data_IF_305346034824
#
_entry.id   IF_305346034824
#
_cell.length_a   1.000
_cell.length_b   1.000
_cell.length_c   1.000
_cell.angle_alpha   90.00
_cell.angle_beta   90.00
_cell.angle_gamma   90.00
#
_symmetry.space_group_name_H-M   'P 1'
#
loop_
_entity.id
_entity.type
_entity.pdbx_description
1 polymer ?
#
# COMPACT_ATOMS: atom_id res chain seq x y z
N UNK A 1 2.79 3.87 16.49
CA UNK A 1 4.32 4.26 16.28
C UNK A 1 4.86 3.57 15.37
N UNK A 2 5.29 4.35 14.75
CA UNK A 2 5.79 5.48 13.67
C UNK A 2 5.59 5.36 12.35
N UNK A 3 5.44 6.89 11.93
CA UNK A 3 4.72 7.07 10.89
C UNK A 3 6.10 7.42 9.47
N UNK A 4 5.57 6.48 8.56
CA UNK A 4 6.70 6.48 7.00
C UNK A 4 5.76 6.97 5.75
N UNK A 5 5.94 8.26 5.81
CA UNK A 5 5.02 9.13 4.56
C UNK A 5 6.11 8.95 3.60
N UNK A 6 5.75 8.24 2.50
CA UNK A 6 6.74 8.33 1.58
C UNK A 6 5.80 9.05 0.71
N UNK A 7 6.58 10.04 -0.19
CA UNK A 7 6.39 10.96 -1.18
C UNK A 7 6.35 10.86 -2.31
N UNK A 8 5.27 11.14 -3.29
CA UNK A 8 5.11 10.73 -4.61
C UNK A 8 6.03 11.40 -5.21
N UNK A 9 7.19 10.95 -6.05
CA UNK A 9 7.79 11.21 -7.01
C UNK A 9 7.28 11.96 -8.26
N UNK A 10 7.73 13.25 -8.49
CA UNK A 10 7.11 13.78 -10.24
C UNK A 10 7.82 12.82 -11.43
N UNK A 11 6.14 12.88 -11.94
CA UNK A 11 6.32 12.08 -13.19
C UNK A 11 7.46 12.85 -14.04
N UNK A 12 8.40 11.93 -14.65
CA UNK A 12 9.58 12.44 -15.57
C UNK A 12 8.60 12.15 -16.89
N UNK A 13 8.94 13.54 -17.62
CA UNK A 13 8.41 13.29 -19.27
C UNK A 13 8.33 12.63 -19.94
N UNK A 14 7.94 12.07 -21.03
CA UNK A 14 8.05 10.76 -21.59
C UNK A 14 9.44 11.21 -22.87
N UNK A 15 10.22 9.86 -22.82
CA UNK A 15 11.39 9.91 -23.70
C UNK A 15 10.77 10.16 -25.17
N UNK A 16 11.62 11.09 -25.82
CA UNK A 16 11.37 11.33 -26.94
C UNK A 16 12.16 9.94 -27.79
N UNK A 17 11.57 9.13 -28.04
CA UNK A 17 12.63 8.45 -28.69
C UNK A 17 12.55 8.58 -30.55
N UNK A 18 13.78 8.88 -30.77
CA UNK A 18 14.03 8.74 -32.33
C UNK A 18 13.54 9.55 -32.90
N UNK A 19 15.01 10.83 -33.05
CA UNK A 19 15.13 11.70 -34.12
C UNK A 19 15.38 10.69 -35.41
N UNK A 20 14.36 10.38 -36.13
CA UNK A 20 14.25 10.10 -37.52
C UNK A 20 15.10 10.93 -38.05
N UNK A 21 16.47 10.80 -38.62
CA UNK A 21 17.58 11.57 -39.92
C UNK A 21 16.67 12.35 -40.39
N UNK A 22 15.50 13.11 -40.85
CA UNK A 22 14.92 13.71 -41.97
C UNK A 22 16.28 14.16 -42.74
N UNK A 23 16.57 13.34 -44.22
CA UNK A 23 17.71 13.83 -44.59
C UNK A 23 17.14 15.51 -45.42
N UNK A 24 17.77 16.19 -45.05
CA UNK A 24 17.98 17.55 -45.95
C UNK A 24 18.45 17.95 -46.95
N UNK A 25 17.07 17.30 -48.16
CA UNK A 25 17.00 17.69 -49.35
C UNK A 25 15.77 17.95 -49.67
N UNK A 26 15.65 19.32 -49.83
CA UNK A 26 13.86 19.94 -49.71
C UNK A 26 13.89 21.44 -49.21
N UNK A 27 15.06 21.82 -49.32
CA UNK A 27 14.66 23.44 -49.00
C UNK A 27 13.92 24.11 -50.15
N UNK A 28 12.85 24.23 -50.18
CA UNK A 28 11.90 25.18 -51.42
C UNK A 28 13.18 26.15 -51.59
N UNK A 29 13.31 26.25 -52.81
CA UNK A 29 14.23 27.66 -53.10
C UNK A 29 13.08 28.56 -52.79
N UNK A 30 13.70 29.76 -52.28
CA UNK A 30 13.29 31.00 -52.77
C UNK A 30 13.43 31.12 -53.88
N UNK A 31 12.28 31.07 -54.92
CA UNK A 31 12.47 31.30 -56.00
C UNK A 31 12.60 33.22 -56.05
N UNK A 32 13.60 33.47 -55.95
CA UNK A 32 14.57 35.16 -55.58
C UNK A 32 13.00 36.18 -56.18
N UNK A 33 12.68 36.57 -55.18
CA UNK A 33 11.04 37.77 -55.49
C UNK A 33 11.48 38.32 -56.82
N UNK A 34 12.40 38.92 -56.88
CA UNK A 34 13.29 39.88 -58.15
C UNK A 34 12.78 38.97 -59.53
N UNK A 35 12.99 37.54 -59.35
CA UNK A 35 12.95 36.64 -60.56
C UNK A 35 11.34 36.44 -61.20
N UNK A 36 10.39 36.83 -59.73
CA UNK A 36 8.82 36.76 -59.90
C UNK A 36 8.38 38.24 -60.45
N UNK A 37 9.20 39.06 -59.71
CA UNK A 37 8.70 40.30 -60.04
C UNK A 37 9.35 40.86 -61.39
N UNK A 38 10.34 40.55 -61.74
CA UNK A 38 10.52 40.64 -63.18
C UNK A 38 9.41 39.20 -63.94
N UNK A 39 9.41 38.29 -64.36
CA UNK A 39 8.58 38.03 -64.80
C UNK A 39 6.82 38.26 -64.40
N UNK A 40 6.44 39.30 -63.61
CA UNK A 40 5.20 40.06 -63.78
C UNK A 40 5.59 41.13 -64.31
N UNK A 41 6.39 41.54 -64.60
CA UNK A 41 6.40 42.90 -65.57
C UNK A 41 6.80 42.62 -66.93
N UNK A 42 7.43 41.23 -67.27
CA UNK A 42 7.32 40.76 -68.44
C UNK A 42 6.03 39.98 -69.27
N UNK A 43 5.11 39.93 -68.22
CA UNK A 43 3.81 39.38 -68.16
C UNK A 43 2.94 40.37 -68.61
N UNK A 44 3.07 41.46 -67.93
CA UNK A 44 2.50 42.93 -67.81
C UNK A 44 2.26 43.37 -69.59
N UNK A 45 3.82 43.51 -70.23
CA UNK A 45 4.11 43.49 -71.17
C UNK A 45 3.14 43.10 -72.03
N UNK A 46 3.28 41.46 -72.18
CA UNK A 46 2.93 40.74 -72.93
C UNK A 46 1.69 40.88 -72.90
N UNK A 47 0.79 41.24 -71.84
CA UNK A 47 -0.50 40.86 -72.37
C UNK A 47 -1.71 42.38 -72.19
N UNK A 48 -1.07 43.53 -72.32
CA UNK A 48 -1.75 44.82 -72.60
C UNK A 48 -0.90 45.41 -73.81
N UNK A 49 -2.00 45.91 -74.77
CA UNK A 49 -1.69 46.71 -75.50
C UNK A 49 -0.72 47.32 -75.49
N UNK A 50 0.19 47.49 -76.88
CA UNK A 50 1.65 48.86 -75.87
C UNK A 50 1.17 50.14 -76.71
N UNK A 51 0.33 49.99 -77.51
CA UNK A 51 -0.03 51.44 -78.05
C UNK A 51 -1.40 52.09 -77.07
N UNK A 52 -1.48 53.52 -76.32
CA UNK A 52 -2.17 54.08 -76.10
C UNK A 52 -3.21 54.83 -76.98
N UNK A 53 -2.98 54.81 -78.26
CA UNK A 53 -3.46 55.95 -79.25
C UNK A 53 -3.57 55.21 -80.55
N UNK A 54 -4.71 54.94 -80.90
CA UNK A 54 -5.11 54.69 -82.19
C UNK A 54 -4.11 55.48 -83.63
N UNK A 55 -3.28 54.75 -84.57
CA UNK A 55 -2.41 55.44 -84.86
C UNK A 55 -3.18 55.52 -86.92
N UNK A 56 -4.19 54.82 -86.75
CA UNK A 56 -5.21 54.78 -88.20
C UNK A 56 -5.89 55.50 -87.97
N UNK A 57 -6.20 56.47 -89.53
CA UNK A 57 -7.53 56.90 -89.80
C UNK A 57 -8.76 56.16 -89.44
N UNK A 58 -8.72 55.07 -90.35
CA UNK A 58 -10.04 53.93 -90.28
C UNK A 58 -10.37 53.66 -89.20
N UNK A 59 -9.31 53.17 -87.72
CA UNK A 59 -9.58 52.76 -86.72
C UNK A 59 -10.07 54.18 -86.10
N UNK A 60 -9.63 54.92 -85.68
CA UNK A 60 -10.39 56.25 -85.37
C UNK A 60 -11.65 56.66 -85.86
N UNK A 61 -12.15 56.48 -87.57
CA UNK A 61 -13.33 56.44 -87.78
C UNK A 61 -14.39 55.25 -86.90
N UNK A 62 -13.95 54.38 -86.98
CA UNK A 62 -15.03 53.17 -86.59
C UNK A 62 -14.97 53.21 -85.17
N UNK A 63 -13.95 53.48 -84.47
CA UNK A 63 -14.12 54.22 -82.83
C UNK A 63 -14.88 55.07 -82.50
N UNK A 64 -14.84 56.29 -83.60
CA UNK A 64 -15.66 57.23 -83.46
C UNK A 64 -17.11 56.92 -84.08
N UNK A 65 -17.56 55.76 -84.46
CA UNK A 65 -19.13 55.79 -85.28
C UNK A 65 -19.29 54.81 -83.89
N UNK A 66 -18.66 54.16 -82.98
CA UNK A 66 -18.71 53.12 -81.78
C UNK A 66 -19.09 53.92 -80.64
N UNK A 67 -18.49 55.47 -80.41
CA UNK A 67 -18.69 56.03 -79.12
C UNK A 67 -20.16 56.63 -79.53
N UNK A 68 -20.18 57.17 -80.83
CA UNK A 68 -21.44 57.78 -81.35
C UNK A 68 -22.47 56.42 -81.24
N UNK A 69 -23.16 54.95 -81.59
CA UNK A 69 -23.54 54.82 -81.02
C UNK A 69 -24.25 54.38 -79.80
N UNK A 70 -23.02 54.09 -79.03
CA UNK A 70 -23.33 54.10 -77.82
C UNK A 70 -24.15 55.62 -76.95
N UNK A 71 -23.50 56.61 -77.52
CA UNK A 71 -24.05 57.87 -77.13
C UNK A 71 -25.26 57.96 -77.65
N UNK A 72 -26.12 57.46 -78.84
CA UNK A 72 -27.28 57.35 -79.05
C UNK A 72 -28.55 56.40 -78.17
N UNK A 73 -27.52 55.22 -78.25
CA UNK A 73 -28.53 54.34 -77.20
C UNK A 73 -28.56 55.30 -75.73
N UNK A 74 -27.66 55.26 -75.46
CA UNK A 74 -27.90 56.36 -73.98
C UNK A 74 -28.70 57.27 -74.06
N UNK A 75 -28.54 58.37 -75.31
CA UNK A 75 -29.99 59.27 -75.32
C UNK A 75 -31.11 58.77 -75.83
N UNK A 76 -31.41 57.62 -76.56
CA UNK A 76 -32.58 56.84 -76.74
C UNK A 76 -33.17 56.27 -75.78
N UNK A 77 -32.23 55.42 -75.10
CA UNK A 77 -33.17 54.99 -73.94
C UNK A 77 -33.03 55.22 -72.45
N UNK A 78 -32.16 56.67 -72.05
CA UNK A 78 -32.50 57.16 -71.11
C UNK A 78 -33.10 58.57 -70.67
N UNK A 79 -32.10 58.99 -71.61
CA UNK A 79 -32.40 60.44 -72.03
C UNK A 79 -33.93 60.76 -72.38
N UNK A 80 -34.88 60.24 -73.22
CA UNK A 80 -35.98 60.32 -73.59
C UNK A 80 -36.67 60.05 -72.87
N UNK A 81 -36.95 59.29 -72.23
CA UNK A 81 -38.07 58.42 -70.94
C UNK A 81 -37.69 59.79 -70.11
N UNK A 82 -36.73 60.04 -69.46
CA UNK A 82 -36.31 61.04 -68.23
C UNK A 82 -36.96 62.45 -69.01
N UNK A 83 -36.48 62.77 -69.82
CA UNK A 83 -37.20 63.97 -70.83
C UNK A 83 -39.14 64.07 -70.42
N UNK A 84 -39.35 63.18 -70.91
CA UNK A 84 -40.83 62.42 -70.64
C UNK A 84 -41.55 63.03 -69.29
N UNK A 85 -40.56 62.33 -68.46
CA UNK A 85 -41.25 62.40 -67.09
C UNK A 85 -40.73 64.21 -66.30
N UNK A 86 -40.23 64.37 -67.05
CA UNK A 86 -39.46 66.32 -66.66
C UNK A 86 -40.30 67.27 -67.99
N UNK A 87 -41.02 66.89 -68.44
CA UNK A 87 -41.65 67.54 -69.50
C UNK A 87 -41.83 69.10 -69.33
N UNK A 88 -42.38 69.23 -67.96
CA UNK A 88 -42.66 71.08 -67.49
C UNK A 88 -41.27 71.68 -67.35
N UNK A 89 -40.46 70.74 -67.10
CA UNK A 89 -39.20 71.70 -66.86
C UNK A 89 -38.34 72.12 -67.75
N UNK A 90 -38.39 71.30 -68.56
CA UNK A 90 -37.75 71.46 -70.31
C UNK A 90 -38.21 72.06 -71.33
N UNK A 91 -39.54 72.19 -71.31
CA UNK A 91 -40.49 72.63 -72.33
C UNK A 91 -39.90 74.03 -73.06
N UNK A 92 -39.32 75.00 -72.06
CA UNK A 92 -39.00 76.09 -72.27
C UNK A 92 -37.80 76.22 -73.09
N UNK A 93 -37.14 75.18 -72.84
CA UNK A 93 -35.27 74.99 -73.46
C UNK A 93 -35.54 73.99 -74.92
N UNK A 94 -36.89 73.56 -75.10
CA UNK A 94 -36.77 72.62 -76.09
C UNK A 94 -37.94 72.42 -77.34
N UNK A 95 -38.41 73.72 -76.88
CA UNK A 95 -39.54 74.17 -77.99
C UNK A 95 -40.50 73.49 -78.05
N UNK A 96 -41.63 74.06 -78.74
CA UNK A 96 -43.00 73.39 -78.70
C UNK A 96 -42.95 72.29 -79.65
N UNK A 97 -41.96 72.28 -80.80
CA UNK A 97 -42.00 71.27 -81.54
C UNK A 97 -41.20 70.19 -81.13
N UNK A 98 -40.46 70.18 -80.36
CA UNK A 98 -39.60 68.78 -79.83
C UNK A 98 -40.51 68.19 -78.76
N UNK A 99 -41.16 68.93 -77.54
CA UNK A 99 -42.08 68.60 -76.89
C UNK A 99 -43.15 68.09 -77.50
N UNK A 100 -43.82 68.35 -78.24
CA UNK A 100 -45.12 67.73 -78.96
C UNK A 100 -44.33 66.57 -79.69
N UNK A 101 -42.87 66.20 -80.42
CA UNK A 101 -41.92 64.88 -80.90
C UNK A 101 -42.36 63.88 -79.41
N UNK A 102 -41.35 64.29 -78.17
CA UNK A 102 -41.37 63.53 -77.31
C UNK A 102 -42.85 62.95 -77.05
N UNK A 103 -44.24 63.35 -76.93
CA UNK A 103 -45.30 62.95 -76.34
C UNK A 103 -45.78 62.22 -77.85
N UNK A 104 -45.49 62.66 -78.62
CA UNK A 104 -45.73 61.65 -79.62
C UNK A 104 -44.72 60.37 -79.72
N UNK A 105 -43.90 60.39 -79.40
CA UNK A 105 -42.80 59.23 -79.08
C UNK A 105 -43.34 58.62 -78.37
N UNK A 106 -43.59 59.32 -77.24
CA UNK A 106 -44.27 58.30 -75.82
C UNK A 106 -45.60 57.47 -76.11
N UNK A 107 -46.51 58.15 -76.49
CA UNK A 107 -47.38 57.59 -77.25
C UNK A 107 -47.41 56.70 -78.00
N UNK A 108 -47.00 56.52 -79.01
CA UNK A 108 -46.04 55.72 -80.19
C UNK A 108 -45.26 54.18 -79.11
N UNK A 109 -44.67 54.60 -77.95
CA UNK A 109 -43.90 53.44 -77.47
C UNK A 109 -44.94 52.85 -76.24
N UNK A 110 -46.15 53.44 -75.84
CA UNK A 110 -47.24 52.97 -74.97
C UNK A 110 -48.18 52.48 -76.05
N UNK A 111 -48.32 52.54 -76.94
CA UNK A 111 -48.90 51.80 -78.08
C UNK A 111 -48.40 50.24 -78.63
N UNK A 112 -47.09 50.34 -79.10
CA UNK A 112 -46.30 49.57 -79.10
C UNK A 112 -46.35 48.52 -78.17
N UNK A 113 -46.11 49.16 -76.72
CA UNK A 113 -46.07 48.28 -75.61
C UNK A 113 -47.18 46.84 -75.66
N UNK A 114 -48.30 48.27 -75.45
CA UNK A 114 -50.25 47.43 -75.35
C UNK A 114 -50.08 46.30 -76.68
N UNK A 115 -49.56 46.86 -77.84
CA UNK A 115 -49.36 45.62 -78.93
C UNK A 115 -48.49 44.67 -78.77
N UNK A 116 -47.56 44.87 -78.07
CA UNK A 116 -46.62 43.42 -77.72
C UNK A 116 -47.07 42.71 -77.11
N UNK A 117 -47.64 42.77 -75.72
CA UNK A 117 -48.26 42.36 -74.98
C UNK A 117 -49.48 41.63 -75.30
N UNK A 118 -49.96 42.13 -76.14
CA UNK A 118 -51.64 41.50 -76.94
C UNK A 118 -51.13 40.37 -77.87
N UNK A 119 -49.73 40.13 -78.48
CA UNK A 119 -49.20 39.34 -79.12
C UNK A 119 -48.63 38.44 -78.31
N UNK A 120 -47.89 38.33 -77.08
CA UNK A 120 -47.36 37.73 -76.27
C UNK A 120 -48.60 36.69 -75.57
N UNK A 121 -49.74 37.83 -75.27
CA UNK A 121 -51.05 36.90 -74.64
C UNK A 121 -51.65 35.77 -75.80
N UNK A 122 -51.10 36.00 -77.25
CA UNK A 122 -51.84 35.05 -78.32
C UNK A 122 -50.95 33.81 -78.56
N UNK A 123 -49.92 34.28 -77.57
CA UNK A 123 -48.79 33.32 -78.12
C UNK A 123 -47.92 33.35 -79.52
N UNK A 124 -48.11 34.41 -80.42
CA UNK A 124 -47.12 34.53 -81.45
C UNK A 124 -46.01 35.07 -80.99
N UNK A 125 -44.93 34.57 -82.00
CA UNK A 125 -43.38 35.01 -81.72
C UNK A 125 -43.39 36.07 -82.70
N UNK A 126 -43.12 37.31 -82.60
CA UNK A 126 -43.26 38.50 -82.79
C UNK A 126 -42.43 38.58 -83.78
N UNK A 127 -42.32 38.49 -85.36
CA UNK A 127 -41.21 38.51 -86.15
C UNK A 127 -40.80 39.86 -86.32
N UNK A 128 -39.88 40.10 -86.09
CA UNK A 128 -38.97 41.08 -86.31
C UNK A 128 -37.69 41.26 -87.86
N UNK A 129 -37.74 40.23 -88.46
CA UNK A 129 -37.09 39.99 -89.57
C UNK A 129 -37.25 40.46 -90.34
N UNK A 130 -38.67 41.43 -90.74
CA UNK A 130 -39.24 40.87 -92.46
C UNK A 130 -39.20 42.03 -92.60
N UNK A 131 -38.23 43.24 -92.78
CA UNK A 131 -37.97 45.06 -93.12
C UNK A 131 -37.71 44.62 -94.22
N UNK A 132 -38.44 44.50 -95.85
CA UNK A 132 -37.82 45.25 -96.94
C UNK A 132 -39.22 44.86 -98.07
N UNK A 133 -39.92 44.59 -97.62
CA UNK A 133 -40.87 44.42 -99.10
C UNK A 133 -42.08 44.60 -98.50
N UNK A 134 -42.68 46.05 -98.32
CA UNK A 134 -44.04 46.16 -98.64
C UNK A 134 -44.38 48.26 -98.12
N UNK A 135 -43.89 48.69 -99.07
CA UNK A 135 -44.16 50.23 -99.58
C UNK A 135 -45.29 50.78 -99.22
N UNK A 136 -45.93 50.27 -99.12
CA UNK A 136 -47.77 50.78 -98.64
C UNK A 136 -48.65 50.21 -97.87
N UNK A 137 -48.17 50.73 -96.93
CA UNK A 137 -49.08 50.36 -95.63
C UNK A 137 -49.85 51.68 -95.63
N UNK A 138 -51.11 52.06 -95.25
CA UNK A 138 -51.90 53.02 -94.97
C UNK A 138 -51.59 54.07 -93.33
N UNK A 139 -51.51 55.17 -93.74
CA UNK A 139 -51.95 56.02 -92.58
C UNK A 139 -53.34 55.70 -92.34
N UNK A 140 -53.10 54.55 -90.78
CA UNK A 140 -54.21 54.70 -90.43
C UNK A 140 -54.50 55.46 -89.13
N UNK A 141 -54.74 56.29 -88.99
CA UNK A 141 -55.21 57.53 -87.63
C UNK A 141 -55.08 56.48 -86.28
N UNK A 142 -54.44 57.41 -85.46
CA UNK A 142 -54.11 56.40 -84.51
C UNK A 142 -55.58 56.48 -83.53
N UNK A 143 -56.22 55.03 -83.88
CA UNK A 143 -57.17 54.76 -83.23
C UNK A 143 -56.73 53.93 -81.91
N UNK A 144 -57.25 53.75 -80.91
CA UNK A 144 -56.66 52.86 -80.15
C UNK A 144 -56.80 51.51 -80.07
N UNK A 145 -56.12 50.24 -79.75
CA UNK A 145 -55.95 49.01 -80.15
C UNK A 145 -57.66 48.38 -79.39
N UNK A 146 -58.49 47.77 -80.32
CA UNK A 146 -59.50 46.79 -79.88
C UNK A 146 -59.72 45.49 -79.59
N UNK A 147 -59.54 45.01 -78.64
CA UNK A 147 -59.60 43.92 -78.04
C UNK A 147 -60.31 42.82 -78.94
N UNK A 148 -60.71 43.10 -80.07
CA UNK A 148 -60.55 41.80 -81.13
C UNK A 148 -60.08 41.78 -82.64
N UNK A 149 -58.70 42.07 -82.76
CA UNK A 149 -58.18 42.60 -83.73
C UNK A 149 -58.00 40.81 -84.31
N UNK A 150 -57.35 40.74 -85.49
CA UNK A 150 -57.12 39.33 -85.93
C UNK A 150 -55.70 39.30 -85.79
N UNK A 151 -55.38 38.18 -85.04
CA UNK A 151 -53.44 37.68 -85.73
C UNK A 151 -52.84 38.49 -86.36
N UNK A 152 -53.36 37.94 -87.92
CA UNK A 152 -52.56 38.91 -88.38
C UNK A 152 -52.63 40.39 -89.01
N UNK A 153 -53.71 40.87 -88.17
CA UNK A 153 -53.52 42.56 -87.99
C UNK A 153 -53.06 43.35 -86.60
N UNK A 154 -53.17 42.09 -85.98
CA UNK A 154 -52.20 42.49 -84.78
C UNK A 154 -50.67 42.90 -85.45
N UNK A 155 -50.08 41.72 -85.71
CA UNK A 155 -48.70 41.42 -86.77
C UNK A 155 -48.08 42.69 -87.49
N UNK A 156 -49.24 43.36 -88.39
CA UNK A 156 -49.19 44.31 -89.82
C UNK A 156 -49.19 45.55 -88.42
N UNK A 157 -50.04 45.80 -87.30
CA UNK A 157 -50.12 46.94 -86.71
C UNK A 157 -48.70 46.53 -85.60
N UNK A 158 -48.07 45.85 -85.48
CA UNK A 158 -47.15 45.55 -84.81
C UNK A 158 -45.59 46.20 -85.56
N UNK A 159 -45.87 45.88 -86.68
CA UNK A 159 -44.65 46.20 -87.94
C UNK A 159 -44.86 47.88 -88.40
N UNK A 160 -45.81 48.11 -88.39
CA UNK A 160 -46.03 49.47 -88.71
C UNK A 160 -45.84 50.54 -87.57
N UNK A 161 -45.93 49.98 -86.59
CA UNK A 161 -45.66 51.14 -85.37
C UNK A 161 -44.35 50.51 -84.98
N UNK A 162 -43.82 49.62 -84.97
CA UNK A 162 -42.05 49.35 -85.10
C UNK A 162 -41.42 50.95 -86.06
N UNK A 163 -41.90 50.68 -87.38
CA UNK A 163 -41.47 51.88 -88.02
C UNK A 163 -41.70 52.84 -88.05
N UNK A 164 -42.75 53.42 -86.97
CA UNK A 164 -43.21 54.83 -86.74
C UNK A 164 -42.16 54.79 -85.64
N UNK A 165 -42.30 54.19 -84.41
CA UNK A 165 -41.67 54.29 -83.46
C UNK A 165 -40.25 54.18 -83.61
N UNK A 166 -39.33 53.43 -84.78
CA UNK A 166 -38.22 54.08 -85.27
C UNK A 166 -37.44 55.00 -85.95
N UNK A 167 -38.76 55.18 -86.64
CA UNK A 167 -38.26 56.82 -87.66
C UNK A 167 -38.39 57.82 -86.78
N UNK A 168 -39.39 57.88 -86.12
CA UNK A 168 -40.00 58.73 -84.70
C UNK A 168 -38.74 58.99 -83.53
N UNK A 169 -37.72 58.02 -83.45
CA UNK A 169 -36.99 57.62 -82.81
C UNK A 169 -35.33 58.18 -83.23
N UNK A 170 -35.52 58.49 -84.93
CA UNK A 170 -34.80 58.82 -85.58
C UNK A 170 -34.89 60.52 -86.05
N UNK A 171 -35.89 60.54 -85.47
CA UNK A 171 -36.21 62.42 -86.14
C UNK A 171 -35.69 62.92 -84.65
N UNK A 172 -36.49 62.49 -83.44
CA UNK A 172 -35.73 62.65 -82.63
C UNK A 172 -34.54 62.49 -82.03
N UNK A 173 -33.28 61.63 -82.25
CA UNK A 173 -32.25 61.87 -81.88
C UNK A 173 -31.72 62.69 -82.98
N UNK A 174 -32.45 63.37 -84.20
CA UNK A 174 -31.64 64.09 -84.92
C UNK A 174 -31.88 65.83 -84.74
N UNK A 175 -33.16 65.26 -83.42
CA UNK A 175 -33.75 66.96 -83.48
C UNK A 175 -32.62 67.31 -82.09
N UNK A 176 -32.75 66.48 -81.56
CA UNK A 176 -31.81 66.65 -79.92
C UNK A 176 -30.82 66.61 -79.86
N UNK A 177 -30.29 65.97 -81.37
CA UNK A 177 -28.44 66.67 -81.63
C UNK A 177 -28.48 68.11 -82.19
N UNK A 178 -29.33 68.41 -82.26
CA UNK A 178 -29.48 70.30 -83.02
C UNK A 178 -29.31 71.13 -81.73
N UNK A 179 -29.85 70.72 -80.30
CA UNK A 179 -30.32 71.10 -79.26
C UNK A 179 -28.55 71.15 -78.45
N UNK A 180 -28.46 72.43 -78.37
CA UNK A 180 -26.98 72.81 -77.65
C UNK A 180 -26.99 72.86 -76.01
N UNK A 181 -28.31 72.70 -75.53
CA UNK A 181 -28.80 72.77 -74.16
C UNK A 181 -28.76 70.85 -73.78
N UNK A 182 -28.44 70.01 -75.00
CA UNK A 182 -28.38 68.36 -74.17
C UNK A 182 -27.57 68.36 -73.15
N UNK A 183 -26.53 68.33 -73.88
CA UNK A 183 -24.85 67.72 -72.52
C UNK A 183 -25.12 68.68 -71.49
N UNK A 184 -26.04 69.90 -70.85
CA UNK A 184 -26.38 70.05 -69.88
C UNK A 184 -27.27 69.28 -69.12
N UNK A 185 -28.57 68.60 -70.24
CA UNK A 185 -29.99 68.15 -69.68
C UNK A 185 -29.56 66.82 -69.03
N UNK A 186 -28.28 65.77 -69.78
CA UNK A 186 -27.73 65.25 -69.85
C UNK A 186 -26.88 64.66 -68.39
N UNK A 187 -26.19 65.78 -67.93
CA UNK A 187 -25.75 65.47 -66.73
C UNK A 187 -26.84 65.83 -65.25
N UNK A 188 -27.72 66.08 -65.76
CA UNK A 188 -28.42 66.14 -64.79
C UNK A 188 -29.32 65.25 -64.61
N UNK A 189 -29.69 64.11 -65.45
CA UNK A 189 -30.10 63.05 -65.71
C UNK A 189 -29.21 62.05 -64.86
N UNK A 190 -29.52 62.00 -63.35
CA UNK A 190 -29.47 61.35 -62.50
C UNK A 190 -30.51 60.28 -61.69
N UNK A 191 -31.58 59.71 -62.44
CA UNK A 191 -32.88 58.88 -61.91
C UNK A 191 -32.01 57.46 -61.51
N UNK A 192 -32.22 56.34 -61.21
CA UNK A 192 -32.96 55.03 -61.06
C UNK A 192 -33.16 54.62 -62.35
N UNK A 193 -32.11 54.15 -63.15
CA UNK A 193 -32.21 53.24 -64.42
C UNK A 193 -32.41 51.86 -64.15
N UNK A 194 -33.80 51.40 -65.33
CA UNK A 194 -34.10 49.84 -65.08
C UNK A 194 -32.38 49.08 -65.91
N UNK A 195 -32.57 48.05 -64.88
CA UNK A 195 -31.24 47.25 -64.40
C UNK A 195 -30.96 46.78 -66.13
N UNK A 196 -32.24 46.19 -67.22
CA UNK A 196 -32.21 45.72 -68.42
C UNK A 196 -31.36 47.50 -69.25
N UNK A 197 -31.40 48.44 -68.93
CA UNK A 197 -31.35 49.39 -69.68
C UNK A 197 -29.70 49.52 -69.66
N UNK A 198 -29.11 49.49 -68.15
CA UNK A 198 -28.09 50.02 -67.79
C UNK A 198 -27.34 48.64 -68.35
N UNK A 199 -27.51 47.32 -68.16
CA UNK A 199 -26.82 46.03 -68.72
C UNK A 199 -26.48 46.33 -70.04
N UNK A 200 -27.88 46.44 -71.30
CA UNK A 200 -27.51 46.78 -72.43
C UNK A 200 -26.49 47.87 -72.87
N UNK A 201 -26.17 49.66 -71.78
CA UNK A 201 -25.46 50.31 -72.52
C UNK A 201 -24.02 49.63 -71.69
N UNK A 202 -24.02 49.05 -70.92
CA UNK A 202 -22.75 48.69 -70.14
C UNK A 202 -22.08 47.68 -70.95
N UNK A 203 -22.87 46.82 -71.81
CA UNK A 203 -22.76 45.56 -72.42
C UNK A 203 -22.05 46.33 -73.69
N UNK A 204 -22.39 47.66 -74.40
CA UNK A 204 -22.34 48.43 -75.63
C UNK A 204 -21.30 49.21 -75.31
N UNK A 205 -20.83 49.16 -73.75
CA UNK A 205 -19.37 50.19 -73.04
C UNK A 205 -18.57 49.00 -73.42
N UNK A 206 -18.64 47.74 -72.75
CA UNK A 206 -18.10 46.80 -73.27
C UNK A 206 -17.37 46.25 -74.51
N UNK A 207 -18.31 46.39 -75.45
CA UNK A 207 -18.07 46.34 -76.72
C UNK A 207 -16.87 47.26 -77.37
N UNK A 208 -17.62 48.75 -77.07
CA UNK A 208 -16.57 49.52 -77.31
C UNK A 208 -15.03 49.47 -76.78
N UNK A 209 -14.97 49.10 -75.41
CA UNK A 209 -13.72 48.61 -74.99
C UNK A 209 -13.09 47.55 -75.46
N UNK A 210 -13.51 46.53 -75.84
CA UNK A 210 -12.65 45.46 -76.33
C UNK A 210 -12.55 46.20 -77.89
N UNK A 211 -13.39 46.54 -78.76
CA UNK A 211 -13.03 47.31 -79.79
C UNK A 211 -11.29 47.99 -79.88
N UNK A 212 -11.80 48.59 -78.73
CA UNK A 212 -10.49 49.89 -78.31
C UNK A 212 -9.61 48.86 -77.94
N UNK A 213 -9.70 48.21 -77.07
CA UNK A 213 -8.15 47.10 -77.05
C UNK A 213 -7.80 46.28 -78.67
N UNK A 214 -9.13 45.91 -79.32
CA UNK A 214 -8.53 44.68 -80.05
C UNK A 214 -8.11 45.49 -81.06
N UNK A 215 -8.48 47.01 -81.24
CA UNK A 215 -7.64 47.84 -82.61
C UNK A 215 -6.29 48.50 -82.26
N UNK A 216 -5.85 48.94 -80.80
CA UNK A 216 -4.59 48.95 -80.32
C UNK A 216 -3.46 47.92 -80.03
N UNK A 217 -3.89 46.80 -79.87
CA UNK A 217 -3.59 45.64 -80.16
C UNK A 217 -2.45 45.10 -81.81
N UNK A 218 -1.70 44.82 -81.81
CA UNK A 218 -0.44 44.48 -83.07
C UNK A 218 -0.50 42.98 -83.06
N UNK A 219 -0.89 42.75 -84.78
CA UNK A 219 -1.03 41.05 -84.47
C UNK A 219 -0.23 40.41 -84.25
N UNK A 220 1.70 40.88 -83.83
CA UNK A 220 2.79 40.33 -83.50
C UNK A 220 2.60 40.69 -82.24
N UNK A 221 1.97 41.24 -81.19
CA UNK A 221 1.65 41.39 -79.73
C UNK A 221 0.51 40.29 -79.34
N UNK A 222 -0.65 40.23 -80.72
CA UNK A 222 -1.17 39.02 -80.54
C UNK A 222 -0.65 37.54 -80.09
N UNK A 223 -0.28 37.55 -81.00
CA UNK A 223 0.88 36.07 -81.05
C UNK A 223 1.60 36.11 -80.06
N UNK A 224 2.80 36.92 -79.37
CA UNK A 224 3.00 36.74 -78.74
C UNK A 224 2.19 36.59 -77.29
N UNK A 225 1.45 37.21 -77.13
CA UNK A 225 0.05 36.77 -76.20
C UNK A 225 -0.22 35.73 -76.10
N UNK A 226 -0.50 35.14 -77.17
CA UNK A 226 -1.28 33.38 -77.56
C UNK A 226 -0.27 32.29 -76.99
N UNK A 227 1.20 32.55 -77.70
CA UNK A 227 2.40 31.80 -77.27
C UNK A 227 2.50 32.01 -75.92
N UNK A 228 2.63 32.88 -75.77
CA UNK A 228 2.67 33.41 -73.46
C UNK A 228 1.96 32.03 -72.83
N UNK A 229 0.71 32.77 -73.66
CA UNK A 229 -0.71 31.95 -72.32
C UNK A 229 -0.39 30.14 -72.91
N UNK A 230 -0.17 29.99 -73.91
CA UNK A 230 0.24 28.47 -74.31
C UNK A 230 1.12 28.01 -73.44
N UNK A 231 2.21 28.35 -73.50
CA UNK A 231 3.23 27.80 -72.24
C UNK A 231 2.91 28.53 -71.03
N UNK A 232 1.54 29.18 -70.19
CA UNK A 232 1.55 28.80 -68.80
C UNK A 232 0.78 27.76 -68.71
N UNK A 233 -0.31 27.24 -69.72
CA UNK A 233 -1.23 26.89 -69.44
C UNK A 233 -0.75 25.46 -69.72
N UNK A 234 0.33 25.07 -70.32
CA UNK A 234 1.08 24.01 -70.36
C UNK A 234 1.67 23.55 -69.04
N UNK A 235 2.23 24.61 -68.98
CA UNK A 235 2.96 24.35 -67.10
C UNK A 235 2.06 24.44 -66.22
N UNK A 236 0.97 24.73 -66.50
CA UNK A 236 -0.36 24.73 -65.36
C UNK A 236 -0.68 22.97 -65.10
N UNK A 237 -0.94 22.62 -66.50
CA UNK A 237 -1.25 20.98 -66.82
C UNK A 237 0.26 20.46 -66.10
N UNK A 238 1.40 20.29 -66.43
CA UNK A 238 1.95 19.81 -66.01
C UNK A 238 2.17 19.53 -64.04
N UNK A 239 1.73 21.34 -63.76
CA UNK A 239 1.99 21.01 -62.47
C UNK A 239 0.72 20.82 -61.61
N UNK A 240 -0.23 20.58 -62.26
CA UNK A 240 -1.50 20.27 -62.07
C UNK A 240 -1.71 18.64 -61.64
N UNK A 241 -0.98 17.88 -62.43
CA UNK A 241 -0.62 16.45 -62.73
C UNK A 241 0.41 15.86 -61.84
N UNK A 242 1.24 16.90 -61.29
CA UNK A 242 2.18 16.70 -60.20
C UNK A 242 1.81 16.66 -58.99
N UNK A 243 0.93 17.89 -58.90
CA UNK A 243 0.13 18.05 -57.84
C UNK A 243 -0.87 16.41 -57.40
N UNK A 244 -1.35 16.24 -58.38
CA UNK A 244 -2.58 14.92 -58.06
C UNK A 244 -1.54 13.70 -58.39
N UNK A 245 -0.22 13.64 -58.99
CA UNK A 245 0.05 12.24 -58.43
C UNK A 245 0.49 12.51 -56.43
N UNK A 246 0.99 13.57 -56.33
CA UNK A 246 1.42 13.66 -55.00
C UNK A 246 0.45 13.73 -54.04
N UNK A 247 -0.23 14.01 -54.23
CA UNK A 247 -1.85 14.31 -53.74
C UNK A 247 -2.33 12.44 -53.18
N UNK A 248 -2.00 11.71 -54.63
CA UNK A 248 -2.20 10.26 -54.29
C UNK A 248 -0.99 9.91 -53.70
N UNK A 249 -0.27 10.07 -53.79
CA UNK A 249 1.33 8.91 -52.81
C UNK A 249 0.80 9.34 -51.21
N UNK A 250 0.27 10.97 -51.05
CA UNK A 250 0.28 11.05 -49.70
C UNK A 250 -1.51 10.80 -49.30
N UNK A 251 -2.36 10.69 -49.91
CA UNK A 251 -4.01 9.36 -49.66
C UNK A 251 -3.06 8.37 -49.55
N UNK A 252 -2.07 7.45 -49.92
CA UNK A 252 -1.50 6.24 -50.40
C UNK A 252 -1.08 5.98 -48.99
N UNK A 253 -0.43 7.10 -48.21
CA UNK A 253 0.74 7.02 -47.53
C UNK A 253 -0.19 6.85 -45.85
N UNK A 254 -1.12 7.96 -45.93
CA UNK A 254 -1.75 8.08 -44.85
C UNK A 254 -2.68 7.03 -45.00
N UNK A 255 -3.41 6.30 -45.67
CA UNK A 255 -4.01 5.19 -45.97
C UNK A 255 -3.36 3.87 -44.76
N UNK A 256 -2.14 3.76 -45.39
CA UNK A 256 -1.52 3.00 -44.89
C UNK A 256 -1.10 2.67 -43.54
N UNK A 257 -0.71 3.75 -42.98
CA UNK A 257 -0.56 4.25 -41.72
C UNK A 257 -1.81 4.19 -40.65
N UNK A 258 -2.90 4.99 -41.50
CA UNK A 258 -4.20 4.51 -40.76
C UNK A 258 -4.41 2.89 -40.16
N UNK A 259 -4.23 2.00 -41.72
CA UNK A 259 -4.28 0.42 -41.36
C UNK A 259 -2.97 -0.28 -40.16
N UNK A 260 -2.21 0.54 -40.50
CA UNK A 260 -1.00 0.42 -39.16
C UNK A 260 -1.32 0.57 -37.46
N UNK A 261 -1.80 1.68 -37.75
CA UNK A 261 -2.31 2.11 -36.51
C UNK A 261 -3.74 1.22 -35.74
N UNK A 262 -4.57 1.13 -36.90
CA UNK A 262 -5.54 0.14 -36.75
C UNK A 262 -5.13 -0.95 -36.03
N UNK A 263 -4.91 -1.91 -37.10
CA UNK A 263 -3.84 -3.38 -36.24
C UNK A 263 -3.21 -3.19 -34.87
N UNK A 264 -2.21 -2.49 -34.67
CA UNK A 264 -2.03 -1.58 -33.21
C UNK A 264 -2.80 -1.45 -32.51
N UNK A 265 -4.22 -0.63 -32.89
CA UNK A 265 -4.90 -0.55 -31.66
C UNK A 265 -6.32 -1.73 -31.14
N UNK A 266 -5.91 -2.66 -32.47
CA UNK A 266 -6.64 -3.61 -32.57
C UNK A 266 -6.03 -4.73 -31.54
N UNK A 267 -4.54 -5.37 -31.85
CA UNK A 267 -3.25 -5.76 -30.42
C UNK A 267 -3.37 -5.14 -29.47
N UNK A 268 -3.76 -3.63 -28.96
CA UNK A 268 -4.01 -3.03 -27.86
C UNK A 268 -5.11 -3.15 -26.95
N UNK A 269 -6.31 -3.58 -27.89
CA UNK A 269 -7.49 -4.54 -27.19
C UNK A 269 -7.41 -5.41 -26.90
N UNK A 270 -6.37 -6.50 -27.25
CA UNK A 270 -6.47 -7.90 -27.20
C UNK A 270 -5.67 -7.86 -25.85
N UNK A 271 -4.26 -6.73 -25.39
CA UNK A 271 -3.90 -7.28 -24.61
C UNK A 271 -4.56 -6.45 -23.28
N UNK A 272 -5.14 -5.59 -23.87
CA UNK A 272 -6.13 -5.45 -22.23
C UNK A 272 -7.12 -6.09 -22.05
N UNK A 273 -7.61 -6.92 -22.70
CA UNK A 273 -8.36 -8.20 -22.78
C UNK A 273 -7.85 -9.03 -21.31
N UNK A 274 -6.70 -9.13 -22.00
CA UNK A 274 -5.77 -10.59 -21.75
C UNK A 274 -5.83 -10.40 -20.43
N UNK A 275 -5.28 -9.12 -20.21
CA UNK A 275 -4.55 -8.56 -18.56
C UNK A 275 -5.99 -8.54 -17.85
N UNK A 276 -6.77 -8.13 -18.28
CA UNK A 276 -8.11 -7.83 -17.10
C UNK A 276 -8.75 -9.81 -17.00
N UNK A 277 -8.53 -10.38 -18.01
CA UNK A 277 -8.85 -11.80 -17.60
C UNK A 277 -8.09 -12.48 -16.54
N UNK A 278 -6.59 -12.06 -16.63
CA UNK A 278 -5.12 -12.72 -16.21
C UNK A 278 -5.59 -12.04 -14.53
N UNK A 279 -6.26 -10.60 -14.56
CA UNK A 279 -6.45 -10.02 -13.16
C UNK A 279 -7.22 -10.48 -12.21
N UNK A 280 -8.42 -10.98 -13.26
CA UNK A 280 -9.64 -11.90 -12.49
C UNK A 280 -9.29 -12.98 -11.89
N UNK A 281 -8.54 -13.53 -12.82
CA UNK A 281 -8.46 -15.30 -12.24
C UNK A 281 -6.87 -14.95 -11.09
N UNK A 282 -6.32 -14.48 -11.01
CA UNK A 282 -5.05 -13.74 -10.22
C UNK A 282 -6.16 -13.47 -8.69
N UNK A 283 -7.11 -12.71 -9.02
CA UNK A 283 -7.63 -12.15 -7.87
C UNK A 283 -8.68 -13.51 -6.76
N UNK A 284 -9.05 -14.03 -7.85
CA UNK A 284 -9.75 -15.57 -7.67
C UNK A 284 -9.01 -16.22 -7.21
N UNK A 285 -8.07 -16.49 -7.25
CA UNK A 285 -6.79 -17.70 -6.78
C UNK A 285 -6.24 -16.99 -5.10
N UNK A 286 -5.98 -15.38 -5.63
CA UNK A 286 -5.70 -14.64 -4.24
C UNK A 286 -6.46 -14.94 -3.23
N UNK A 287 -8.14 -15.29 -3.08
CA UNK A 287 -9.39 -15.34 -2.46
C UNK A 287 -9.01 -16.52 -2.32
N UNK A 288 -9.05 -17.48 -3.06
CA UNK A 288 -9.18 -19.03 -2.59
C UNK A 288 -7.75 -19.74 -1.22
N UNK A 289 -6.69 -18.77 -2.03
CA UNK A 289 -5.53 -19.32 -1.17
C UNK A 289 -5.79 -18.26 0.15
N UNK A 290 -6.22 -17.12 0.74
CA UNK A 290 -7.12 -16.57 1.94
C UNK A 290 -7.56 -17.63 1.84
N UNK A 291 -8.65 -17.71 1.57
CA UNK A 291 -10.03 -18.64 2.43
C UNK A 291 -9.27 -19.79 3.11
N UNK A 292 -8.27 -20.47 2.16
CA UNK A 292 -8.05 -21.61 2.72
C UNK A 292 -6.98 -21.79 3.96
N UNK A 293 -5.76 -20.48 3.60
CA UNK A 293 -4.84 -20.08 4.85
C UNK A 293 -5.87 -19.74 6.17
N UNK A 294 -7.06 -19.25 6.28
CA UNK A 294 -7.33 -18.37 6.80
C UNK A 294 -8.08 -20.18 7.64
N UNK A 295 -8.67 -20.85 6.84
CA UNK A 295 -9.29 -21.97 7.63
C UNK A 295 -8.59 -22.84 8.12
N UNK A 296 -7.06 -23.17 7.48
CA UNK A 296 -5.75 -23.88 7.77
C UNK A 296 -5.59 -23.17 9.53
N UNK A 297 -5.12 -21.95 9.30
CA UNK A 297 -4.70 -21.12 10.60
C UNK A 297 -6.03 -21.49 11.85
N UNK A 298 -7.56 -21.32 11.34
CA UNK A 298 -8.22 -21.57 12.49
C UNK A 298 -8.02 -23.13 13.12
N UNK A 299 -7.93 -24.14 12.04
CA UNK A 299 -7.96 -25.61 12.80
C UNK A 299 -7.13 -25.55 13.26
N UNK A 300 -5.47 -24.79 12.99
CA UNK A 300 -4.32 -25.02 13.93
C UNK A 300 -4.40 -24.48 14.91
N UNK A 301 -4.92 -23.22 15.04
CA UNK A 301 -5.00 -22.64 16.51
C UNK A 301 -6.10 -23.48 17.45
N UNK A 302 -7.50 -24.24 16.94
CA UNK A 302 -8.08 -24.63 17.79
C UNK A 302 -7.08 -26.36 18.01
N UNK A 303 -6.52 -26.89 16.99
CA UNK A 303 -5.52 -27.80 17.52
C UNK A 303 -4.80 -27.60 18.30
N UNK A 304 -4.11 -26.68 18.62
CA UNK A 304 -3.06 -25.96 19.67
C UNK A 304 -3.56 -25.30 21.00
N UNK A 305 -5.12 -24.87 21.11
CA UNK A 305 -5.63 -24.57 22.40
C UNK A 305 -6.08 -25.59 22.84
N UNK A 306 -6.50 -26.62 21.81
CA UNK A 306 -7.15 -27.84 22.72
C UNK A 306 -6.19 -28.55 23.41
N UNK A 307 -4.93 -28.84 22.70
CA UNK A 307 -3.59 -28.76 22.92
C UNK A 307 -3.01 -28.53 24.84
N UNK A 308 -3.12 -27.14 24.72
CA UNK A 308 -3.12 -26.37 25.91
C UNK A 308 -3.76 -26.69 26.86
N UNK A 309 -4.81 -26.70 26.45
CA UNK A 309 -5.78 -27.25 27.62
C UNK A 309 -5.59 -28.12 28.63
N UNK A 310 -5.19 -29.27 27.39
CA UNK A 310 -5.43 -30.46 27.87
C UNK A 310 -4.10 -30.53 28.65
N UNK A 311 -2.85 -30.03 28.84
CA UNK A 311 -1.80 -29.76 29.21
C UNK A 311 -1.61 -29.03 30.88
N UNK A 312 -2.97 -27.99 30.68
CA UNK A 312 -2.35 -27.37 31.83
C UNK A 312 -3.77 -27.89 32.72
N UNK A 313 -4.42 -28.82 32.38
CA UNK A 313 -5.37 -29.90 33.14
C UNK A 313 -4.15 -31.09 33.81
N UNK A 314 -3.66 -31.28 32.89
CA UNK A 314 -2.61 -32.39 33.49
C UNK A 314 -1.26 -31.53 34.45
N UNK A 315 -0.95 -30.28 34.32
CA UNK A 315 -0.79 -29.71 34.79
C UNK A 315 -0.88 -28.90 36.50
N UNK A 316 -2.72 -29.46 36.54
CA UNK A 316 -3.30 -28.98 37.52
C UNK A 316 -3.35 -30.19 38.43
N UNK A 317 -3.64 -31.86 37.62
CA UNK A 317 -4.03 -32.26 38.53
C UNK A 317 -2.19 -32.98 38.92
N UNK A 318 -1.46 -32.96 38.35
CA UNK A 318 0.08 -32.85 38.55
C UNK A 318 0.38 -32.12 39.84
N UNK A 319 0.29 -31.35 40.35
CA UNK A 319 0.16 -30.20 40.90
C UNK A 319 -0.49 -30.54 42.20
N UNK A 320 -2.02 -31.21 42.30
CA UNK A 320 -2.75 -31.83 42.88
C UNK A 320 -1.93 -32.60 43.73
N UNK A 321 -1.61 -33.66 42.48
CA UNK A 321 -1.30 -34.82 43.35
C UNK A 321 0.28 -34.81 44.48
N UNK A 322 1.36 -33.99 44.09
CA UNK A 322 2.39 -33.60 44.21
C UNK A 322 2.11 -32.85 45.83
N UNK A 323 0.51 -32.01 45.91
CA UNK A 323 0.57 -31.32 47.34
C UNK A 323 0.11 -32.26 48.23
N UNK A 324 -0.93 -33.77 47.50
CA UNK A 324 -1.36 -34.25 48.17
C UNK A 324 0.08 -35.41 48.64
N UNK A 325 1.01 -35.65 48.06
CA UNK A 325 1.86 -36.47 48.42
C UNK A 325 2.91 -35.92 49.76
N UNK A 326 2.85 -34.54 49.38
CA UNK A 326 3.82 -33.57 50.42
C UNK A 326 3.10 -33.95 51.90
N UNK A 327 2.12 -33.40 51.77
CA UNK A 327 0.97 -33.43 52.77
C UNK A 327 0.96 -34.84 53.61
N UNK A 328 0.93 -36.11 52.85
CA UNK A 328 1.00 -37.10 53.39
C UNK A 328 2.45 -37.57 53.98
N UNK A 329 3.76 -37.62 53.14
CA UNK A 329 4.74 -37.30 53.92
C UNK A 329 5.18 -36.28 54.81
N UNK A 330 4.16 -35.73 54.82
CA UNK A 330 4.50 -34.46 56.53
C UNK A 330 3.93 -35.44 57.74
N UNK A 331 2.55 -35.73 57.38
CA UNK A 331 1.97 -36.66 57.94
C UNK A 331 3.05 -37.73 59.06
N UNK A 332 3.29 -38.64 58.04
CA UNK A 332 4.12 -39.70 58.35
C UNK A 332 5.36 -39.31 58.77
N UNK A 333 6.12 -38.16 58.20
CA UNK A 333 7.55 -37.64 58.87
C UNK A 333 7.07 -37.36 60.59
N UNK A 334 6.06 -36.68 60.45
CA UNK A 334 5.32 -36.00 62.09
C UNK A 334 5.08 -37.16 62.72
N UNK A 335 4.47 -38.22 62.22
CA UNK A 335 4.27 -39.58 62.59
C UNK A 335 5.69 -40.19 63.31
N UNK A 336 6.50 -40.34 62.70
CA UNK A 336 7.70 -41.13 62.98
C UNK A 336 8.76 -40.27 64.14
N UNK A 337 8.53 -38.91 63.74
CA UNK A 337 9.45 -38.03 65.27
C UNK A 337 8.19 -38.15 66.46
N UNK A 338 7.05 -38.48 66.73
CA UNK A 338 6.24 -38.75 67.75
C UNK A 338 6.56 -40.51 68.12
N UNK A 339 6.88 -41.18 67.56
CA UNK A 339 7.62 -42.72 67.82
C UNK A 339 9.22 -42.71 68.14
N UNK A 340 10.33 -41.39 67.67
CA UNK A 340 11.40 -41.12 67.93
C UNK A 340 11.47 -41.02 69.03
N UNK A 341 10.67 -39.95 69.49
CA UNK A 341 10.65 -39.39 70.90
C UNK A 341 10.04 -39.86 71.87
N UNK A 342 9.08 -40.66 71.72
CA UNK A 342 8.66 -41.41 72.30
C UNK A 342 9.53 -43.13 72.88
N UNK A 343 10.09 -43.74 71.95
CA UNK A 343 11.69 -44.44 72.44
C UNK A 343 12.52 -43.61 72.78
N UNK A 344 13.11 -42.38 72.80
CA UNK A 344 13.83 -41.59 72.98
C UNK A 344 13.62 -41.84 74.93
N UNK A 345 12.66 -40.95 74.95
CA UNK A 345 11.39 -40.86 76.42
C UNK A 345 12.02 -42.34 77.01
N UNK A 346 11.44 -42.73 76.19
CA UNK A 346 11.20 -44.44 77.21
C UNK A 346 13.03 -44.78 77.64
N UNK A 347 14.00 -44.77 76.48
CA UNK A 347 15.62 -45.01 76.79
C UNK A 347 15.91 -44.22 77.81
N UNK A 348 15.62 -42.42 78.09
CA UNK A 348 16.22 -41.60 79.28
C UNK A 348 15.26 -42.04 79.87
N UNK A 349 14.19 -42.73 80.67
CA UNK A 349 13.36 -43.60 81.64
C UNK A 349 14.44 -44.60 82.29
N UNK A 350 14.95 -45.42 81.29
CA UNK A 350 15.86 -46.62 81.30
C UNK A 350 16.92 -46.05 82.07
N UNK A 351 17.39 -45.15 81.80
CA UNK A 351 18.78 -44.43 81.67
C UNK A 351 18.26 -43.94 83.21
N UNK A 352 17.70 -43.45 83.25
CA UNK A 352 17.47 -42.40 84.95
C UNK A 352 17.20 -43.70 86.13
N UNK A 353 16.09 -44.49 85.78
CA UNK A 353 16.04 -45.99 86.49
C UNK A 353 17.79 -46.45 86.90
N UNK A 354 18.44 -47.03 85.66
CA UNK A 354 19.39 -47.29 85.70
C UNK A 354 20.62 -46.40 86.85
N UNK A 355 20.46 -45.09 86.38
CA UNK A 355 21.58 -44.22 86.87
C UNK A 355 20.89 -44.29 88.47
N UNK A 356 19.61 -44.21 89.16
CA UNK A 356 19.70 -44.32 90.44
C UNK A 356 19.77 -45.55 90.64
N UNK A 357 19.62 -47.31 90.10
CA UNK A 357 19.71 -48.18 90.99
C UNK A 357 21.36 -47.92 91.06
N UNK A 358 22.45 -47.98 90.42
CA UNK A 358 23.37 -47.85 90.28
C UNK A 358 23.79 -46.48 91.50
N UNK A 359 23.28 -45.71 91.76
CA UNK A 359 23.41 -45.04 92.66
C UNK A 359 23.29 -45.49 93.95
N UNK A 360 21.98 -46.16 94.38
CA UNK A 360 21.66 -46.76 95.17
C UNK A 360 22.81 -47.63 95.71
N UNK A 361 23.13 -48.52 95.02
CA UNK A 361 23.90 -49.27 95.24
C UNK A 361 25.25 -49.01 95.13
N UNK A 362 25.52 -48.00 95.04
CA UNK A 362 27.21 -47.39 95.11
C UNK A 362 26.66 -46.71 96.95
N UNK A 363 25.70 -45.96 97.04
CA UNK A 363 25.58 -45.73 98.23
C UNK A 363 25.51 -46.85 99.37
N UNK A 364 24.92 -47.97 99.01
CA UNK A 364 24.89 -48.99 99.77
C UNK A 364 26.60 -49.78 100.08
N UNK A 365 27.23 -49.94 98.90
CA UNK A 365 28.22 -50.02 98.86
C UNK A 365 29.20 -49.10 99.69
N UNK A 366 29.04 -47.99 99.55
CA UNK A 366 29.88 -46.77 100.65
C UNK A 366 29.63 -47.06 102.10
N UNK A 367 28.08 -47.04 102.60
CA UNK A 367 27.32 -47.57 104.05
C UNK A 367 28.30 -48.84 104.40
N UNK A 368 28.54 -49.80 103.36
CA UNK A 368 28.93 -51.24 103.84
C UNK A 368 30.26 -50.76 104.36
N UNK A 369 30.39 -49.91 103.23
CA UNK A 369 32.80 -50.08 103.23
C UNK A 369 32.97 -49.27 104.66
N UNK A 370 32.45 -48.12 105.14
CA UNK A 370 31.77 -47.30 106.15
C UNK A 370 32.34 -48.43 107.34
N UNK A 371 30.74 -48.99 107.22
CA UNK A 371 31.27 -49.88 108.44
C UNK A 371 32.06 -51.21 108.42
N UNK A 372 32.58 -51.57 107.11
CA UNK A 372 33.54 -52.85 107.44
C UNK A 372 34.65 -51.81 108.03
N UNK A 373 34.88 -50.78 107.40
CA UNK A 373 35.94 -50.14 108.36
C UNK A 373 36.18 -49.52 109.59
N UNK A 374 34.67 -49.29 110.31
CA UNK A 374 34.38 -49.75 111.75
C UNK A 374 34.87 -50.43 112.32
N UNK A 375 34.13 -51.51 111.46
CA UNK A 375 34.13 -53.51 112.31
C UNK A 375 36.06 -53.81 112.39
N UNK A 376 36.11 -52.80 110.94
CA UNK A 376 38.17 -53.47 111.15
C UNK A 376 38.59 -52.49 112.07
N UNK A 377 38.16 -51.46 112.56
CA UNK A 377 39.32 -50.37 113.95
C UNK A 377 38.53 -50.97 115.04
N UNK A 378 37.71 -51.67 115.08
CA UNK A 378 37.07 -52.37 116.91
C UNK A 378 37.53 -53.17 116.92
N UNK A 379 38.25 -54.14 115.26
CA UNK A 379 38.78 -55.51 115.51
C UNK A 379 40.40 -55.22 115.83
N UNK A 380 40.85 -54.42 115.38
CA UNK A 380 42.33 -53.55 115.62
C UNK A 380 42.29 -53.47 117.19
N UNK A 381 41.21 -52.66 117.59
CA UNK A 381 41.14 -52.07 119.26
C UNK A 381 40.94 -53.12 120.20
N UNK A 382 40.11 -54.34 120.00
CA UNK A 382 39.94 -55.70 120.51
C UNK A 382 41.56 -55.97 120.27
N UNK A 383 42.04 -56.24 119.01
CA UNK A 383 43.19 -57.49 119.23
C UNK A 383 44.75 -56.58 119.85
N UNK A 384 44.27 -55.38 119.91
CA UNK A 384 45.53 -54.49 120.75
C UNK A 384 45.16 -54.74 122.44
N UNK A 385 43.68 -54.90 122.72
CA UNK A 385 43.36 -55.18 124.02
C UNK A 385 43.65 -56.56 124.44
N UNK A 386 43.32 -57.63 123.36
CA UNK A 386 43.98 -58.99 123.66
C UNK A 386 45.87 -59.52 123.79
N UNK A 387 46.46 -58.10 123.44
CA UNK A 387 47.60 -58.39 123.24
C UNK A 387 48.31 -58.00 124.67
N UNK A 388 47.95 -57.09 125.09
CA UNK A 388 47.90 -56.38 126.53
C UNK A 388 47.95 -57.57 127.57
N UNK A 389 46.60 -58.17 127.34
CA UNK A 389 45.76 -59.08 128.07
C UNK A 389 47.23 -60.40 128.20
N UNK A 390 47.47 -60.81 126.62
CA UNK A 390 48.39 -61.74 126.82
C UNK A 390 49.40 -61.53 127.15
N UNK A 391 49.81 -60.37 127.38
CA UNK A 391 51.32 -59.95 128.05
C UNK A 391 51.46 -59.93 129.41
N UNK A 392 49.72 -59.95 130.13
CA UNK A 392 49.62 -59.92 131.77
C UNK A 392 49.62 -61.22 132.07
N UNK A 393 49.00 -62.32 131.15
CA UNK A 393 48.58 -63.62 131.35
C UNK A 393 49.61 -64.01 131.48
N UNK A 394 51.10 -63.76 130.25
CA UNK A 394 51.98 -64.49 130.88
C UNK A 394 52.92 -64.07 131.92
N UNK A 395 52.78 -62.77 131.91
CA UNK A 395 53.60 -62.27 133.40
C UNK A 395 53.06 -63.29 134.86
N UNK A 396 52.06 -63.42 134.81
CA UNK A 396 51.09 -64.17 136.29
C UNK A 396 51.35 -65.45 136.01
N UNK A 397 51.51 -66.19 134.98
CA UNK A 397 52.10 -67.62 134.24
C UNK A 397 53.57 -67.54 134.44
N UNK A 398 54.31 -66.52 134.81
CA UNK A 398 55.93 -66.78 134.45
C UNK A 398 55.77 -67.17 136.39
N UNK A 399 55.50 -65.89 136.88
CA UNK A 399 55.23 -65.62 138.61
C UNK A 399 54.81 -66.40 139.40
N UNK A 400 54.22 -67.35 138.93
CA UNK A 400 53.97 -68.59 139.50
C UNK A 400 54.51 -69.81 139.45
N UNK A 401 55.31 -70.12 138.06
CA UNK A 401 56.61 -70.79 137.84
C UNK A 401 57.68 -70.78 138.57
N UNK A 402 57.96 -69.52 139.21
CA UNK A 402 58.99 -69.34 139.78
C UNK A 402 59.00 -69.49 141.25
N UNK A 403 57.65 -69.00 141.98
CA UNK A 403 57.63 -69.84 143.25
C UNK A 403 57.71 -71.31 143.94
N UNK A 404 56.67 -71.92 142.55
CA UNK A 404 56.63 -73.70 142.60
C UNK A 404 58.20 -73.69 142.23
N UNK A 405 58.62 -73.35 141.67
CA UNK A 405 60.90 -73.76 141.74
C UNK A 405 61.44 -74.03 143.40
N UNK A 406 60.79 -72.60 143.63
CA UNK A 406 61.69 -72.18 145.09
C UNK A 406 60.73 -73.42 146.04
N UNK A 407 60.27 -73.50 145.91
CA UNK A 407 58.93 -74.68 147.25
C UNK A 407 59.65 -75.74 147.12
N UNK A 408 60.54 -76.65 145.59
CA UNK A 408 60.77 -77.83 145.51
C UNK A 408 62.16 -78.24 145.79
N UNK A 409 63.48 -77.31 145.71
CA UNK A 409 64.52 -77.19 146.17
C UNK A 409 64.06 -76.99 147.71
N UNK A 410 63.86 -76.53 148.80
CA UNK A 410 63.25 -76.55 149.71
C UNK A 410 63.29 -77.14 150.47
N UNK A 411 62.21 -78.34 149.93
CA UNK A 411 61.96 -79.74 150.53
C UNK A 411 62.70 -80.52 150.12
N UNK A 412 63.66 -80.65 149.17
CA UNK A 412 64.68 -82.01 148.97
C UNK A 412 65.90 -81.80 149.75
N UNK A 413 66.79 -80.67 150.40
CA UNK A 413 67.01 -80.52 151.70
C UNK A 413 67.30 -80.80 152.65
N UNK A 414 65.54 -80.82 153.43
CA UNK A 414 65.04 -81.36 154.56
C UNK A 414 65.03 -83.03 154.59
N UNK A 415 64.87 -83.22 153.20
CA UNK A 415 64.57 -84.67 153.19
C UNK A 415 66.06 -85.23 153.25
N UNK A 416 67.31 -84.89 153.00
CA UNK A 416 68.44 -84.92 153.27
C UNK A 416 69.13 -85.38 154.72
N UNK A 417 68.52 -84.33 155.13
CA UNK A 417 68.97 -84.10 156.95
C UNK A 417 68.38 -85.22 158.14
N UNK A 418 66.86 -85.73 157.48
CA UNK A 418 65.93 -86.72 158.23
C UNK A 418 66.74 -87.86 158.11
N UNK A 419 67.05 -88.40 156.80
CA UNK A 419 67.74 -89.76 156.43
C UNK A 419 69.55 -89.96 157.25
N UNK A 420 70.30 -88.93 157.53
CA UNK A 420 70.99 -88.99 158.74
C UNK A 420 70.77 -89.57 160.18
N UNK A 421 70.15 -88.54 160.57
CA UNK A 421 69.82 -88.57 161.78
C UNK A 421 68.92 -90.37 162.30
N UNK A 422 68.02 -90.44 161.25
CA UNK A 422 67.73 -91.80 161.74
C UNK A 422 68.81 -93.09 161.65
N UNK A 423 69.85 -93.13 160.74
CA UNK A 423 70.99 -94.51 161.04
C UNK A 423 71.90 -93.92 162.25
N UNK A 424 71.94 -92.88 162.64
CA UNK A 424 72.73 -92.86 164.07
C UNK A 424 71.76 -93.10 165.06
N UNK A 425 70.47 -93.15 164.99
CA UNK A 425 69.57 -93.30 165.74
C UNK A 425 69.43 -94.57 166.42
N UNK A 426 69.48 -95.77 165.38
CA UNK A 426 69.19 -96.93 164.85
C UNK A 426 70.45 -98.01 166.04
N UNK A 427 71.94 -97.23 165.72
CA UNK A 427 72.52 -97.92 165.59
C UNK A 427 72.56 -97.76 167.14
N UNK A 428 72.33 -97.41 167.87
CA UNK A 428 72.56 -96.67 169.48
C UNK A 428 71.27 -97.81 170.24
N UNK A 429 70.16 -97.70 169.54
CA UNK A 429 69.18 -98.69 170.32
C UNK A 429 69.43 -99.77 170.20
N UNK A 430 70.23 -100.43 169.18
CA UNK A 430 70.56 -101.83 169.21
C UNK A 430 71.72 -102.87 170.04
N UNK A 431 72.42 -101.30 170.69
CA UNK A 431 73.25 -101.92 171.57
C UNK A 431 73.10 -101.46 172.86
N UNK A 432 71.67 -100.64 173.22
CA UNK A 432 70.93 -100.60 174.70
C UNK A 432 69.87 -101.71 174.94
N UNK A 433 69.82 -102.91 173.95
CA UNK A 433 68.72 -103.77 174.31
C UNK A 433 69.45 -105.04 174.79
N UNK A 434 70.25 -104.95 174.42
CA UNK A 434 71.53 -106.27 174.74
C UNK A 434 72.05 -105.94 176.38
N UNK A 435 71.68 -105.33 176.91
CA UNK A 435 72.18 -105.25 178.26
C UNK A 435 71.93 -105.33 179.49
N UNK A 436 70.01 -105.16 179.09
CA UNK A 436 69.29 -104.14 180.56
C UNK A 436 67.80 -105.80 180.79
N UNK A 437 68.09 -106.44 180.72
CA UNK A 437 66.73 -107.69 180.87
C UNK A 437 67.13 -109.21 180.68
N UNK A 438 67.77 -109.48 181.71
CA UNK A 438 67.33 -111.12 183.16
C UNK A 438 66.78 -110.49 183.74
N UNK A 439 65.55 -111.60 184.32
CA UNK A 439 64.42 -111.66 184.99
C UNK A 439 63.36 -110.76 184.66
N UNK A 440 62.38 -111.65 184.71
CA UNK A 440 60.42 -111.67 184.69
C UNK A 440 60.05 -110.66 184.58
N UNK A 441 59.09 -110.74 183.31
CA UNK A 441 57.57 -110.89 183.77
C UNK A 441 56.59 -111.39 182.89
N UNK A 442 55.69 -112.27 183.24
CA UNK A 442 54.82 -113.00 182.20
C UNK A 442 53.48 -112.23 182.38
N UNK A 443 52.23 -112.99 181.18
CA UNK A 443 51.33 -113.12 181.15
C UNK A 443 50.22 -112.09 180.44
N UNK A 444 49.60 -112.23 179.24
CA UNK A 444 48.18 -111.40 179.21
C UNK A 444 48.50 -110.82 177.96
N UNK A 445 47.75 -111.18 176.64
CA UNK A 445 46.72 -111.97 176.16
C UNK A 445 45.84 -111.53 175.15
N UNK A 446 45.19 -112.07 174.31
CA UNK A 446 44.04 -112.39 173.23
C UNK A 446 44.05 -111.73 172.01
N UNK A 447 44.36 -112.95 171.24
CA UNK A 447 43.32 -113.41 170.16
C UNK A 447 42.41 -112.66 169.69
N UNK A 448 42.87 -112.16 168.53
CA UNK A 448 41.42 -112.06 167.49
C UNK A 448 41.44 -110.69 166.41
N UNK A 449 40.93 -110.99 165.21
CA UNK A 449 40.16 -110.24 163.91
C UNK A 449 41.51 -110.07 163.35
N UNK A 450 41.40 -110.50 161.68
CA UNK A 450 40.18 -110.18 160.67
C UNK A 450 39.59 -109.11 160.09
N UNK A 451 39.97 -109.14 158.63
CA UNK A 451 39.46 -107.95 157.47
C UNK A 451 40.47 -106.97 157.18
N UNK A 452 40.71 -106.70 155.96
CA UNK A 452 39.72 -106.91 154.79
C UNK A 452 39.50 -105.56 154.07
N UNK A 453 39.93 -104.84 153.07
CA UNK A 453 39.82 -103.68 152.11
C UNK A 453 40.43 -103.74 151.45
N UNK A 454 39.57 -103.93 149.59
CA UNK A 454 38.80 -104.12 148.90
C UNK A 454 38.06 -102.49 148.84
N UNK A 455 37.97 -101.54 147.95
CA UNK A 455 36.90 -101.01 147.53
C UNK A 455 37.11 -99.82 147.54
N UNK A 456 36.68 -98.82 146.06
CA UNK A 456 36.39 -97.90 145.99
C UNK A 456 36.75 -97.05 144.88
N UNK A 457 36.71 -96.06 144.52
CA UNK A 457 35.68 -96.18 143.16
C UNK A 457 36.11 -95.81 142.03
N UNK A 458 35.46 -96.68 140.77
CA UNK A 458 34.31 -96.65 139.86
C UNK A 458 33.87 -95.15 139.47
N UNK A 459 34.33 -94.72 138.17
CA UNK A 459 33.32 -95.41 137.13
C UNK A 459 33.29 -95.19 135.59
N UNK A 460 33.55 -95.80 134.76
CA UNK A 460 33.08 -95.82 133.82
C UNK A 460 31.39 -95.69 133.35
N UNK A 461 30.92 -95.22 132.33
CA UNK A 461 30.31 -95.08 131.18
C UNK A 461 30.08 -93.56 130.65
N UNK A 462 29.99 -93.76 129.45
CA UNK A 462 28.88 -94.02 128.61
C UNK A 462 28.22 -93.09 128.05
N UNK A 463 28.38 -92.51 126.85
CA UNK A 463 27.09 -92.38 125.86
C UNK A 463 26.48 -90.63 126.14
N UNK A 464 26.64 -90.11 125.38
CA UNK A 464 25.49 -89.47 124.10
C UNK A 464 26.32 -88.17 123.64
N UNK A 465 25.74 -88.19 122.09
CA UNK A 465 24.80 -88.07 121.29
C UNK A 465 23.95 -86.30 121.75
N UNK A 466 25.06 -85.42 120.83
CA UNK A 466 23.85 -85.25 119.66
C UNK A 466 24.81 -84.28 118.60
#
# INVERSE_FOLDING_TARGET
MATAVSSPSPLAPPRTLGSGRLTRSGRPRLVQLSSVERSYEESRVILYPSQKKLSSVESQRVMTVAKETRRKAEAALLLIPHLYDHLDRFAVTMGTELVARIREYHYLSEEYERCYESLIENEIEPDFATSRSKSSLPDHKLEPISSNMSPEELQIRFFSLQQQLRDSTRTLLRELQKCPSLDAIAKEVKGPVPPRVDNVIGQLGEVVRLMEETLLTTHEEEVKRNEYLSIISERRQVAETEIASLQSELQHARNDLNKEVQKREDHRKKLIHEIRVVDKLAKEVQKKIEDDTNKQEANSQKLHDGQVSKANEEIGILKKTLLEAKAANKEIESQLRKKSFKRETEADNWIQKYDNEIGDLQNELETLTEEFTEEKKQVKEIGERLEILSIEYDAVVKEQEEERKKAEEAQQRLASMVRAATQIQSCWRSYKIRKMFSKDAKKGGKKGKKGGKKGGKKGSAKKKKA
#
